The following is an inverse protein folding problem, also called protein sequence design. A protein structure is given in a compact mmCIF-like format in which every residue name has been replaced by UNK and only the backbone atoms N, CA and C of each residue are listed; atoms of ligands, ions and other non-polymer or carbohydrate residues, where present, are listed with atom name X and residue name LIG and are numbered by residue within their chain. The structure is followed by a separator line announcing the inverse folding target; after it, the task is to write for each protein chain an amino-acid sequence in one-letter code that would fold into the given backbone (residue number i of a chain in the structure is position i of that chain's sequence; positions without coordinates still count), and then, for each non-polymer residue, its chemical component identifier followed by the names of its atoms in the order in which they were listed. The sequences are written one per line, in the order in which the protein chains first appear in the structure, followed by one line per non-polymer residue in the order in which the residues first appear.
data_IF_381565520243
#
_entry.id   IF_381565520243
#
_cell.length_a   1.000
_cell.length_b   1.000
_cell.length_c   1.000
_cell.angle_alpha   90.00
_cell.angle_beta   90.00
_cell.angle_gamma   90.00
#
_symmetry.space_group_name_H-M   'P 1'
#
loop_
_entity.id
_entity.type
_entity.pdbx_description
1 polymer ?
#
# COMPACT_ATOMS: atom_id res chain seq x y z
N UNK A 1 -8.47 -1.61 -10.36
CA UNK A 1 -8.74 -0.68 -9.71
C UNK A 1 -7.66 -0.79 -8.83
N UNK A 2 -6.93 0.10 -8.39
CA UNK A 2 -5.46 -0.51 -7.29
C UNK A 2 -6.13 -0.02 -6.06
N UNK A 3 -5.85 -0.93 -5.55
CA UNK A 3 -6.54 -0.99 -3.91
C UNK A 3 -5.01 -1.39 -3.15
N UNK A 4 -4.57 -0.35 -1.79
CA UNK A 4 -3.87 -0.40 -0.88
C UNK A 4 -4.62 -1.36 0.50
N UNK A 5 -4.25 -2.24 0.70
CA UNK A 5 -4.24 -2.72 2.27
C UNK A 5 -3.47 -2.21 2.74
N UNK A 6 -3.51 -1.84 4.39
CA UNK A 6 -1.73 -1.21 4.96
C UNK A 6 -2.36 -1.87 6.24
N UNK A 7 -1.76 -2.90 6.92
CA UNK A 7 -1.94 -3.28 8.60
C UNK A 7 -1.26 -2.28 9.48
N UNK A 8 -1.17 -1.50 10.27
CA UNK A 8 0.04 -1.13 11.16
C UNK A 8 -0.98 -0.86 12.59
N UNK A 9 -0.09 -0.52 13.39
CA UNK A 9 -0.06 -0.99 14.70
C UNK A 9 -1.34 0.13 15.13
N UNK A 10 -2.38 -0.67 15.45
CA UNK A 10 -3.49 0.61 15.94
C UNK A 10 -3.42 1.67 17.02
N UNK A 11 -2.37 1.70 17.82
CA UNK A 11 -1.94 2.69 18.56
C UNK A 11 -1.70 3.90 17.66
N UNK A 12 -0.70 3.52 16.40
CA UNK A 12 -0.65 4.82 15.31
C UNK A 12 -1.80 5.22 14.71
N UNK A 13 -2.70 5.29 14.43
CA UNK A 13 -3.79 5.69 14.16
C UNK A 13 -4.49 6.70 15.44
N UNK A 14 -4.22 7.52 14.96
CA UNK A 14 -4.91 8.62 15.96
C UNK A 14 -5.69 9.87 15.89
N UNK A 15 -6.44 9.52 14.28
CA UNK A 15 -7.14 10.29 13.58
C UNK A 15 -6.89 11.29 12.60
N UNK A 16 -5.61 11.93 13.12
CA UNK A 16 -4.58 12.57 12.08
C UNK A 16 -3.58 11.93 11.46
N UNK A 17 -3.16 10.82 11.66
CA UNK A 17 -2.42 10.38 10.55
C UNK A 17 -3.10 10.27 9.53
N UNK A 18 -4.05 9.34 9.04
CA UNK A 18 -5.35 8.48 8.50
C UNK A 18 -4.98 9.45 7.04
N UNK A 19 -5.54 10.53 7.17
CA UNK A 19 -5.50 11.27 6.04
C UNK A 19 -4.21 11.21 4.99
N UNK A 20 -3.02 11.52 6.00
CA UNK A 20 -1.73 11.82 5.49
C UNK A 20 -1.29 10.55 4.43
N UNK A 21 -1.88 9.38 5.48
CA UNK A 21 -1.31 8.30 4.77
C UNK A 21 -2.04 7.54 3.81
N UNK A 22 -3.30 7.84 3.26
CA UNK A 22 -4.49 7.44 2.74
C UNK A 22 -3.86 8.51 0.89
N UNK A 23 -3.31 9.93 1.73
CA UNK A 23 -2.77 10.70 0.62
C UNK A 23 -1.43 10.42 -0.10
N UNK A 24 -0.56 9.91 0.81
CA UNK A 24 0.47 9.55 0.31
C UNK A 24 0.57 8.23 -0.44
N UNK A 25 -0.25 7.48 0.09
CA UNK A 25 -0.41 6.16 -0.41
C UNK A 25 -0.89 6.43 -2.37
N UNK A 26 -1.57 7.44 -2.16
CA UNK A 26 -2.70 7.37 -3.45
C UNK A 26 -1.55 8.16 -4.58
N UNK A 27 -0.48 9.48 -3.66
CA UNK A 27 0.36 10.12 -4.39
C UNK A 27 1.33 8.98 -5.42
N UNK A 28 1.61 7.84 -4.36
CA UNK A 28 2.44 7.09 -4.54
C UNK A 28 2.31 6.28 -6.34
N UNK A 29 0.87 6.05 -6.21
CA UNK A 29 0.68 5.37 -7.62
C UNK A 29 0.53 6.61 -8.85
N UNK A 30 0.33 7.50 -8.09
CA UNK A 30 0.01 8.92 -9.18
C UNK A 30 1.71 9.36 -9.66
N UNK A 31 2.56 8.92 -8.68
CA UNK A 31 3.90 8.98 -9.40
C UNK A 31 4.25 8.04 -10.46
N UNK A 32 3.69 7.51 -9.97
CA UNK A 32 4.05 6.07 -11.28
C UNK A 32 3.55 5.53 -12.42
N UNK A 33 2.03 5.94 -12.36
CA UNK A 33 0.99 5.73 -13.40
C UNK A 33 0.76 7.32 -14.01
N UNK A 34 0.60 8.19 -13.13
CA UNK A 34 -0.46 9.22 -13.46
C UNK A 34 -1.54 10.03 -12.80
N UNK A 35 -1.69 11.28 -12.63
CA UNK A 35 -3.09 11.63 -11.71
C UNK A 35 -4.18 11.09 -12.20
N UNK A 36 -4.56 10.62 -12.95
CA UNK A 36 -5.78 9.93 -13.44
C UNK A 36 -5.95 8.36 -12.86
N UNK A 37 -4.82 8.20 -12.97
CA UNK A 37 -4.76 6.63 -12.42
C UNK A 37 -4.51 6.67 -10.67
N UNK A 38 -4.52 7.76 -10.39
CA UNK A 38 -4.16 8.03 -8.74
C UNK A 38 -5.33 7.78 -8.35
N UNK A 39 -7.11 9.06 -9.17
CA UNK A 39 -7.81 8.68 -8.84
C UNK A 39 -8.60 7.02 -8.28
N UNK A 40 -7.96 6.52 -8.90
CA UNK A 40 -8.71 5.60 -8.86
C UNK A 40 -8.51 4.25 -7.47
N UNK A 41 -6.91 4.99 -6.84
CA UNK A 41 -6.62 4.04 -5.94
C UNK A 41 -7.26 4.12 -4.60
N UNK A 42 -7.81 2.92 -4.19
CA UNK A 42 -8.29 2.53 -3.09
C UNK A 42 -7.63 2.28 -1.68
N UNK A 43 -7.66 2.57 -0.60
CA UNK A 43 -7.03 2.36 0.72
C UNK A 43 -7.49 1.81 1.99
N UNK A 44 -7.50 0.76 2.54
CA UNK A 44 -7.86 0.68 3.90
C UNK A 44 -6.83 0.63 4.94
N UNK A 45 -6.96 1.34 5.84
CA UNK A 45 -6.12 1.45 7.02
C UNK A 45 -6.19 0.13 8.22
N UNK A 46 -5.86 -0.65 8.42
CA UNK A 46 -6.31 -1.55 9.25
C UNK A 46 -5.30 -1.81 10.48
N UNK A 47 -5.71 -1.27 11.26
CA UNK A 47 -5.17 -0.83 13.07
C UNK A 47 -4.93 -2.51 13.46
N UNK A 48 -3.23 -3.36 13.87
CA UNK A 48 -3.92 -4.13 14.53
C UNK A 48 -3.63 -3.63 15.88
N UNK A 49 -4.19 -4.30 16.60
CA UNK A 49 -4.19 -3.91 18.65
C UNK A 49 -2.90 -4.54 19.08
N UNK A 50 -2.56 -4.00 20.00
CA UNK A 50 -1.07 -4.20 20.71
C UNK A 50 -1.08 -5.74 21.45
N UNK A 51 -0.69 -6.12 21.22
CA UNK A 51 -0.36 -7.72 21.50
C UNK A 51 -0.50 -8.96 19.96
N UNK A 52 -1.51 -8.21 19.14
CA UNK A 52 -1.85 -9.46 18.43
C UNK A 52 -0.56 -9.50 16.57
N UNK A 53 0.05 -8.60 16.51
CA UNK A 53 1.17 -8.32 16.11
C UNK A 53 2.19 -9.24 16.58
N UNK A 54 2.97 -10.45 16.18
CA UNK A 54 4.15 -10.75 16.16
C UNK A 54 5.24 -10.66 15.29
N UNK A 55 6.57 -11.01 15.58
CA UNK A 55 7.35 -11.18 14.52
C UNK A 55 8.91 -11.69 15.30
N UNK A 56 8.71 -13.13 14.77
CA UNK A 56 9.90 -14.26 15.04
C UNK A 56 9.28 -14.82 16.60
N UNK A 57 8.24 -15.18 16.77
CA UNK A 57 7.30 -15.55 17.70
C UNK A 57 7.34 -14.89 19.20
N UNK A 58 7.35 -13.41 18.98
CA UNK A 58 7.36 -12.58 19.87
C UNK A 58 6.40 -11.72 19.45
N UNK A 59 5.25 -10.75 20.06
CA UNK A 59 5.24 -9.33 19.84
C UNK A 59 5.89 -8.67 19.62
N UNK A 60 5.40 -7.50 18.60
CA UNK A 60 6.16 -6.73 17.87
C UNK A 60 5.15 -5.43 18.29
N UNK A 61 6.22 -4.19 18.39
CA UNK A 61 5.90 -2.78 18.91
C UNK A 61 6.26 -1.66 17.59
N UNK A 62 6.65 -2.27 16.88
CA UNK A 62 7.30 -1.54 15.26
C UNK A 62 6.19 -0.74 15.16
N UNK A 63 5.82 0.61 14.33
CA UNK A 63 4.90 1.24 13.95
C UNK A 63 5.42 1.02 12.33
N UNK A 64 5.81 0.22 12.19
CA UNK A 64 6.53 0.24 10.60
C UNK A 64 5.00 -0.90 9.84
N UNK A 65 4.06 -0.40 8.77
CA UNK A 65 3.40 -1.15 8.61
C UNK A 65 3.36 -2.24 7.22
N UNK A 66 2.74 -2.95 7.15
CA UNK A 66 2.99 -4.22 6.24
C UNK A 66 1.81 -3.61 4.70
N UNK A 67 2.14 -3.62 3.99
CA UNK A 67 1.11 -3.10 3.14
C UNK A 67 1.66 -4.05 1.73
N UNK A 68 0.07 -4.63 1.11
CA UNK A 68 -0.15 -4.90 -0.05
C UNK A 68 -0.95 -4.10 -0.63
N UNK A 69 -0.30 -3.80 -1.79
CA UNK A 69 -1.29 -3.13 -2.98
C UNK A 69 -1.10 -3.91 -4.48
N UNK A 70 -2.74 -4.19 -4.50
CA UNK A 70 -3.14 -5.17 -5.53
C UNK A 70 -3.88 -4.41 -6.73
N UNK A 71 -3.45 -4.81 -7.57
CA UNK A 71 -3.75 -4.38 -9.45
C UNK A 71 -4.29 -5.35 -10.18
N UNK A 72 -4.48 -4.99 -11.08
CA UNK A 72 -4.76 -6.18 -12.22
C UNK A 72 -3.56 -6.45 -12.94
N UNK A 73 -2.65 -7.79 -13.09
CA UNK A 73 -1.76 -8.32 -13.16
C UNK A 73 -1.32 -7.43 -14.69
N UNK A 74 -1.76 -7.32 -15.70
CA UNK A 74 -1.52 -6.62 -16.82
C UNK A 74 -1.52 -5.15 -16.91
N UNK A 75 -1.38 -4.37 -16.12
CA UNK A 75 -1.31 -2.81 -15.55
C UNK A 75 0.22 -2.83 -14.31
N UNK A 76 0.83 -4.15 -14.44
CA UNK A 76 2.68 -4.10 -13.97
C UNK A 76 3.06 -4.64 -15.14
N UNK A 77 2.67 -4.84 -16.61
CA UNK A 77 3.50 -5.33 -17.84
C UNK A 77 3.19 -3.90 -19.11
N UNK A 78 2.89 -2.69 -18.92
CA UNK A 78 2.52 -1.85 -19.55
C UNK A 78 3.68 -0.93 -20.23
N UNK A 79 3.85 -0.91 -21.35
CA UNK A 79 5.65 -0.72 -22.30
C UNK A 79 5.51 0.79 -21.41
N UNK A 80 4.43 1.72 -21.46
CA UNK A 80 4.93 3.49 -20.73
C UNK A 80 5.48 3.24 -18.88
N UNK A 81 5.64 2.62 -18.54
CA UNK A 81 5.94 2.20 -17.03
C UNK A 81 6.29 0.89 -17.03
N UNK A 82 7.68 1.20 -17.62
CA UNK A 82 8.56 0.27 -16.96
C UNK A 82 9.01 -0.29 -16.01
N UNK A 83 9.36 -1.38 -15.01
CA UNK A 83 9.69 -1.95 -14.10
C UNK A 83 9.00 -1.14 -13.15
N UNK A 84 7.56 -1.59 -13.04
CA UNK A 84 6.16 -0.83 -12.52
C UNK A 84 6.36 -1.62 -10.86
N UNK A 85 6.61 -3.01 -10.79
CA UNK A 85 6.50 -3.46 -9.22
C UNK A 85 7.97 -2.90 -8.62
N UNK A 86 8.84 -2.56 -8.88
CA UNK A 86 9.87 -1.56 -8.71
C UNK A 86 10.06 -0.40 -7.77
N UNK A 87 9.22 -0.10 -8.88
CA UNK A 87 9.02 1.38 -8.48
C UNK A 87 7.51 1.55 -7.68
N UNK A 88 7.12 1.18 -7.34
CA UNK A 88 6.01 1.23 -6.71
C UNK A 88 6.39 0.47 -5.28
N UNK A 89 6.96 -0.05 -5.39
CA UNK A 89 7.59 -0.60 -3.79
C UNK A 89 8.09 0.18 -3.54
N UNK A 90 9.36 1.03 -4.09
CA UNK A 90 9.97 2.62 -4.03
C UNK A 90 9.11 3.30 -3.31
N UNK A 91 8.38 3.83 -4.09
CA UNK A 91 7.27 5.17 -4.30
C UNK A 91 6.49 4.97 -2.65
N UNK A 92 5.82 3.86 -2.80
CA UNK A 92 5.40 2.90 -1.57
C UNK A 92 5.95 3.36 -0.29
N UNK A 93 7.24 2.73 -0.24
CA UNK A 93 8.14 2.79 0.97
C UNK A 93 8.29 4.17 1.62
N UNK A 94 8.94 5.08 0.58
CA UNK A 94 9.34 6.80 0.23
C UNK A 94 8.08 7.67 1.09
N UNK A 95 6.96 7.17 0.65
CA UNK A 95 5.63 7.96 0.90
C UNK A 95 5.32 7.56 2.35
N UNK A 96 5.46 6.52 2.75
CA UNK A 96 5.21 5.47 4.02
C UNK A 96 6.47 6.11 4.76
N UNK A 97 7.59 6.16 4.79
CA UNK A 97 8.58 7.01 5.75
C UNK A 97 8.53 8.70 5.64
N UNK A 98 7.80 8.39 4.81
CA UNK A 98 7.67 10.54 4.59
C UNK A 98 6.74 10.94 5.98
N UNK A 99 5.60 9.87 6.22
CA UNK A 99 4.36 10.29 6.99
C UNK A 99 4.92 9.89 8.91
N UNK A 100 5.38 8.42 8.26
CA UNK A 100 5.64 7.79 9.66
C UNK A 100 7.15 7.93 9.94
N UNK A 101 8.28 8.68 9.78
CA UNK A 101 9.50 9.00 10.53
C UNK A 101 10.35 8.06 9.29
N UNK A 102 11.41 8.23 9.09
CA UNK A 102 12.83 7.56 8.43
C UNK A 102 13.12 6.26 9.66
N UNK A 103 13.15 6.39 10.05
CA UNK A 103 13.68 5.46 11.62
C UNK A 103 12.95 4.07 11.22
N UNK A 104 11.50 4.09 10.85
CA UNK A 104 10.76 2.80 10.52
C UNK A 104 11.22 2.62 8.84
N UNK A 105 11.85 2.86 8.07
CA UNK A 105 11.66 2.72 6.63
C UNK A 105 12.45 1.37 6.62
N UNK A 106 13.03 0.65 7.30
CA UNK A 106 13.92 -0.43 7.16
C UNK A 106 13.02 -1.60 7.39
N UNK A 107 11.80 -2.03 8.36
CA UNK A 107 11.15 -2.24 8.84
C UNK A 107 9.68 -2.72 7.64
N UNK A 108 9.81 -1.49 6.72
CA UNK A 108 8.41 -1.44 5.72
C UNK A 108 8.23 -2.14 4.75
N UNK A 109 7.42 -3.27 4.89
CA UNK A 109 7.14 -4.23 3.68
C UNK A 109 5.70 -3.89 2.72
N UNK A 110 6.54 -4.28 1.68
CA UNK A 110 5.64 -4.13 0.56
C UNK A 110 5.86 -4.36 -1.08
N UNK A 111 4.34 -5.66 -0.41
CA UNK A 111 4.06 -6.50 -1.22
C UNK A 111 2.75 -5.92 -2.44
N UNK A 112 3.55 -6.64 -3.72
CA UNK A 112 2.67 -6.15 -4.86
C UNK A 112 1.81 -7.40 -5.14
N UNK A 113 0.26 -7.30 -5.76
CA UNK A 113 0.01 -8.93 -6.15
C UNK A 113 -0.70 -8.20 -6.95
N UNK A 114 -0.85 -8.85 -8.24
CA UNK A 114 -0.72 -8.87 -9.46
C UNK A 114 -3.02 -9.90 -9.76
N UNK A 115 -3.45 -9.50 -10.07
CA UNK A 115 -4.49 -10.24 -10.03
C UNK A 115 -5.09 -10.86 -11.60
N UNK A 116 -4.90 -11.99 -11.87
CA UNK A 116 -5.23 -12.73 -13.29
C UNK A 116 -6.16 -11.95 -13.97
N UNK A 117 -6.29 -11.72 -15.26
CA UNK A 117 -7.77 -11.38 -16.29
C UNK A 117 -8.78 -12.37 -15.88
N UNK A 118 -10.00 -11.90 -15.69
CA UNK A 118 -10.95 -12.60 -15.11
C UNK A 118 -10.97 -12.59 -13.74
N UNK A 119 -10.39 -12.06 -12.79
CA UNK A 119 -10.54 -12.30 -11.65
C UNK A 119 -10.92 -11.34 -10.81
N UNK A 120 -11.40 -10.37 -11.13
CA UNK A 120 -12.04 -9.01 -10.79
C UNK A 120 -12.74 -8.49 -11.28
N UNK A 121 -13.79 -7.71 -10.64
CA UNK A 121 -15.28 -7.06 -11.45
C UNK A 121 -15.12 -6.25 -10.62
N UNK A 122 -16.45 -5.49 -11.09
CA UNK A 122 -17.35 -4.13 -10.66
C UNK A 122 -18.75 -4.53 -10.56
N UNK A 123 -19.56 -4.12 -9.85
CA UNK A 123 -21.08 -4.42 -9.23
C UNK A 123 -21.47 -5.74 -10.25
N UNK A 124 -20.35 -6.80 -10.18
CA UNK A 124 -21.19 -8.22 -10.45
C UNK A 124 -20.33 -8.09 -11.71
N UNK A 125 -19.98 -7.46 -12.74
CA UNK A 125 -18.71 -7.86 -13.95
C UNK A 125 -17.85 -7.54 -14.09
N UNK A 126 -17.47 -8.54 -14.93
CA UNK A 126 -15.33 -8.72 -14.65
C UNK A 126 -15.01 -7.35 -15.09
N UNK A 127 -14.01 -6.88 -14.56
CA UNK A 127 -13.75 -5.94 -15.48
C UNK A 127 -12.24 -6.15 -16.19
#
# INVERSE_FOLDING_TARGET
MPHFSMHIREEALDGTVEPKLISALTDAVAAVYGEEFGRLVGVDLIGVPQHRRGIGGVPSETDAPLVTLSMREAAYHLPEVPDAPARLVRATTDALAGVLGEDVREQIIVTIVGVPDGRTGVAGTVA
#
